data_IF_371434496095
#
_entry.id   IF_371434496095
#
_cell.length_a   1.000
_cell.length_b   1.000
_cell.length_c   1.000
_cell.angle_alpha   90.00
_cell.angle_beta   90.00
_cell.angle_gamma   90.00
#
_symmetry.space_group_name_H-M   'P 1'
#
loop_
_entity.id
_entity.type
_entity.pdbx_description
1 polymer ?
#
# COMPACT_ATOMS: atom_id res chain seq x y z
N UNK A 1 6.03 -18.65 17.58
CA UNK A 1 6.21 -17.49 16.55
C UNK A 1 6.90 -18.26 15.34
N UNK A 2 6.74 -18.09 14.12
CA UNK A 2 7.97 -18.77 13.46
C UNK A 2 8.40 -17.56 13.00
N UNK A 3 10.42 -17.79 13.01
CA UNK A 3 11.41 -16.83 12.25
C UNK A 3 10.90 -16.30 11.27
N UNK A 4 11.40 -14.87 10.93
CA UNK A 4 11.23 -14.57 9.45
C UNK A 4 11.52 -14.88 8.67
N UNK A 5 13.04 -15.75 8.86
CA UNK A 5 14.07 -16.36 7.56
C UNK A 5 13.03 -17.49 7.03
N UNK A 6 12.43 -17.73 7.23
CA UNK A 6 10.94 -18.66 6.79
C UNK A 6 10.47 -17.78 5.67
N UNK A 7 9.33 -17.05 6.39
CA UNK A 7 8.57 -16.02 5.39
C UNK A 7 9.50 -15.52 4.30
N UNK A 8 11.04 -15.04 4.54
CA UNK A 8 11.80 -14.29 3.71
C UNK A 8 12.06 -15.75 2.72
N UNK A 9 12.38 -16.79 2.77
CA UNK A 9 12.52 -17.90 1.67
C UNK A 9 11.11 -18.40 1.58
N UNK A 10 9.75 -18.23 1.85
CA UNK A 10 9.40 -18.59 0.78
C UNK A 10 8.52 -17.48 0.18
N UNK A 11 8.77 -15.78 0.31
CA UNK A 11 8.81 -14.86 -0.62
C UNK A 11 9.99 -15.00 -1.54
N UNK A 12 10.73 -15.82 -1.89
CA UNK A 12 12.13 -15.73 -2.81
C UNK A 12 11.24 -15.68 -3.85
N UNK A 13 11.70 -14.43 -4.64
CA UNK A 13 11.54 -14.48 -6.25
C UNK A 13 10.30 -13.61 -6.28
N UNK A 14 9.21 -13.27 -5.04
CA UNK A 14 8.27 -12.17 -5.32
C UNK A 14 8.82 -10.82 -5.68
N UNK A 15 8.14 -9.77 -6.76
CA UNK A 15 8.52 -8.87 -7.05
C UNK A 15 7.94 -8.08 -5.81
N UNK A 16 8.17 -6.50 -5.78
CA UNK A 16 8.39 -6.15 -4.61
C UNK A 16 8.45 -6.15 -3.42
N UNK A 17 9.03 -7.21 -3.07
CA UNK A 17 9.29 -7.90 -1.62
C UNK A 17 11.39 -8.06 -1.26
N UNK A 18 11.70 -7.98 -0.31
CA UNK A 18 12.93 -7.99 0.12
C UNK A 18 13.44 -9.41 -0.19
N UNK A 19 14.29 -9.52 -0.87
CA UNK A 19 15.38 -10.82 -1.18
C UNK A 19 16.25 -11.28 -0.40
N UNK A 20 16.03 -12.17 0.50
CA UNK A 20 17.27 -13.14 1.23
C UNK A 20 18.34 -13.74 0.37
N UNK A 21 19.12 -13.04 0.61
CA UNK A 21 20.89 -13.74 0.11
C UNK A 21 21.24 -14.84 1.30
N UNK A 22 21.58 -14.58 2.19
CA UNK A 22 21.57 -15.78 3.28
C UNK A 22 20.81 -16.03 4.79
N UNK A 23 20.87 -17.04 5.30
CA UNK A 23 20.83 -17.20 6.58
C UNK A 23 21.47 -18.19 7.29
N UNK A 24 21.29 -17.12 8.75
CA UNK A 24 22.45 -18.44 9.81
C UNK A 24 21.30 -18.34 11.14
N UNK A 25 20.27 -19.32 10.88
CA UNK A 25 19.91 -19.83 11.92
C UNK A 25 20.42 -20.35 13.28
N UNK A 26 20.10 -20.31 14.46
CA UNK A 26 20.34 -20.95 15.69
C UNK A 26 22.45 -20.75 16.06
N UNK A 27 22.68 -19.20 15.95
CA UNK A 27 24.08 -18.73 15.92
C UNK A 27 24.53 -18.76 17.37
N UNK A 28 23.52 -18.51 18.48
CA UNK A 28 23.95 -18.81 19.91
C UNK A 28 22.53 -18.77 20.56
N UNK A 29 22.21 -18.72 22.06
CA UNK A 29 20.75 -18.89 22.72
C UNK A 29 21.20 -18.22 24.40
N UNK A 30 20.28 -16.84 24.33
CA UNK A 30 20.48 -16.11 25.72
C UNK A 30 21.04 -16.51 26.62
N UNK A 31 19.95 -18.33 27.12
CA UNK A 31 20.87 -18.93 28.20
C UNK A 31 22.51 -19.02 28.33
N UNK A 32 22.67 -19.15 27.14
CA UNK A 32 24.26 -19.27 26.92
C UNK A 32 25.44 -18.40 27.60
N UNK A 33 24.69 -16.89 26.72
CA UNK A 33 25.43 -15.84 27.15
C UNK A 33 25.16 -15.37 28.82
N UNK A 34 24.00 -15.61 29.48
CA UNK A 34 23.50 -15.60 30.66
C UNK A 34 24.34 -16.78 31.76
N UNK A 35 25.08 -17.38 31.08
CA UNK A 35 25.97 -18.70 31.89
C UNK A 35 24.81 -19.44 33.10
N UNK A 36 23.64 -19.55 32.73
CA UNK A 36 22.98 -20.21 33.59
C UNK A 36 22.96 -21.66 33.70
N UNK A 37 23.64 -22.34 32.51
CA UNK A 37 23.76 -23.48 32.44
C UNK A 37 22.66 -24.37 32.23
N UNK A 38 22.18 -25.29 33.06
CA UNK A 38 21.34 -26.20 32.92
C UNK A 38 20.35 -25.73 33.84
N UNK A 39 20.33 -24.84 34.74
CA UNK A 39 19.21 -24.32 35.53
C UNK A 39 18.51 -22.85 35.25
N UNK A 40 17.90 -22.90 34.38
CA UNK A 40 17.06 -21.71 33.61
C UNK A 40 16.26 -20.97 35.10
N UNK A 41 16.39 -19.86 35.09
CA UNK A 41 15.41 -19.28 35.91
C UNK A 41 14.09 -18.69 35.45
N UNK A 42 13.14 -19.30 36.64
CA UNK A 42 11.88 -19.39 36.34
C UNK A 42 11.10 -18.24 35.43
N UNK A 43 10.44 -18.11 34.22
CA UNK A 43 9.95 -16.97 33.86
C UNK A 43 11.11 -16.10 32.94
N UNK A 44 12.58 -16.57 32.61
CA UNK A 44 13.39 -16.58 31.92
C UNK A 44 12.91 -16.84 30.21
N UNK A 45 12.64 -16.07 29.53
CA UNK A 45 12.34 -16.08 27.67
C UNK A 45 13.80 -16.22 27.27
N UNK A 46 14.47 -17.67 26.97
CA UNK A 46 15.29 -18.06 26.18
C UNK A 46 15.27 -17.60 24.50
N UNK A 47 15.95 -16.79 24.16
CA UNK A 47 16.08 -16.34 22.81
C UNK A 47 17.09 -16.87 21.88
N UNK A 48 16.58 -17.34 20.79
CA UNK A 48 17.63 -18.13 20.05
C UNK A 48 18.40 -16.66 18.84
N UNK A 49 19.66 -16.57 18.92
CA UNK A 49 20.33 -15.88 17.60
C UNK A 49 20.26 -16.61 16.08
N UNK A 50 19.31 -15.52 15.21
CA UNK A 50 19.17 -15.94 14.02
C UNK A 50 20.01 -14.56 12.93
N UNK A 51 20.81 -14.79 11.91
CA UNK A 51 21.20 -13.99 11.16
C UNK A 51 20.71 -14.06 10.10
N UNK A 52 19.75 -12.66 9.49
CA UNK A 52 19.57 -12.89 7.79
C UNK A 52 20.45 -11.77 7.35
N UNK A 53 20.99 -11.83 6.27
CA UNK A 53 21.49 -11.38 4.74
C UNK A 53 20.09 -10.53 4.26
N UNK A 54 20.39 -9.37 3.76
CA UNK A 54 19.07 -9.29 2.76
C UNK A 54 19.36 -8.08 2.06
N UNK A 55 19.25 -8.83 0.42
CA UNK A 55 19.37 -7.49 -0.90
C UNK A 55 19.08 -6.13 -0.31
N UNK A 56 20.19 -5.04 -0.45
CA UNK A 56 19.99 -3.73 -0.30
C UNK A 56 19.17 -3.00 -1.42
N UNK A 57 18.01 -2.23 -1.09
CA UNK A 57 17.00 -1.37 -1.79
C UNK A 57 17.16 -0.22 -2.34
N UNK A 58 17.75 0.68 -1.20
CA UNK A 58 17.75 2.25 -0.96
C UNK A 58 17.74 2.51 0.49
N UNK A 59 16.83 3.90 0.43
CA UNK A 59 16.67 4.79 1.53
C UNK A 59 15.32 4.22 1.94
N UNK A 60 14.89 3.98 3.42
CA UNK A 60 13.34 4.23 3.74
C UNK A 60 12.78 5.06 3.01
N UNK A 61 10.97 5.04 3.09
CA UNK A 61 10.48 6.14 2.18
C UNK A 61 10.31 7.36 2.87
N UNK A 62 10.60 7.34 3.73
CA UNK A 62 10.57 8.96 4.60
C UNK A 62 11.93 9.54 4.66
N UNK A 63 12.68 9.25 3.49
CA UNK A 63 13.59 9.96 2.83
C UNK A 63 13.51 10.53 1.61
N UNK A 64 12.15 10.83 1.01
CA UNK A 64 11.58 11.12 -0.33
C UNK A 64 12.42 12.11 -0.98
N UNK A 65 12.55 12.52 -2.20
CA UNK A 65 12.58 13.96 -2.19
C UNK A 65 11.50 14.89 -3.10
N UNK A 66 10.14 13.83 -3.70
CA UNK A 66 9.02 14.53 -4.17
C UNK A 66 8.00 13.72 -3.70
N UNK A 67 7.06 14.44 -4.33
CA UNK A 67 5.72 13.37 -4.18
C UNK A 67 5.79 12.47 -5.11
N UNK A 68 5.87 12.53 -6.14
CA UNK A 68 5.95 11.51 -6.84
C UNK A 68 6.59 10.06 -6.50
N UNK A 69 7.77 10.29 -6.19
CA UNK A 69 8.53 9.36 -5.41
C UNK A 69 7.75 8.76 -4.15
N UNK A 70 7.03 9.14 -3.37
CA UNK A 70 5.72 8.72 -2.64
C UNK A 70 4.79 8.11 -3.03
N UNK A 71 4.00 8.03 -4.09
CA UNK A 71 3.17 7.48 -4.51
C UNK A 71 3.48 6.24 -5.16
N UNK A 72 4.98 6.23 -6.29
CA UNK A 72 5.40 5.02 -6.74
C UNK A 72 6.17 3.92 -5.57
N UNK A 73 6.50 4.46 -5.03
CA UNK A 73 7.04 3.97 -3.65
C UNK A 73 5.83 2.91 -2.68
N UNK A 74 4.23 3.70 -2.52
CA UNK A 74 3.80 3.09 -2.06
C UNK A 74 2.73 2.06 -3.16
N UNK A 75 2.71 2.74 -4.73
CA UNK A 75 1.65 1.78 -5.35
C UNK A 75 3.57 0.65 -5.84
N UNK A 76 4.46 0.33 -5.49
CA UNK A 76 5.13 -0.84 -5.82
C UNK A 76 4.88 -1.90 -4.55
N UNK A 77 4.76 -0.85 -3.23
CA UNK A 77 4.70 -1.19 -2.03
C UNK A 77 3.33 -2.27 -2.08
N UNK A 78 2.19 -1.66 -1.88
CA UNK A 78 0.87 -2.49 -2.45
C UNK A 78 1.05 -3.57 -3.48
N UNK A 79 1.61 -3.86 -4.82
CA UNK A 79 1.94 -4.14 -5.59
C UNK A 79 2.49 -5.68 -5.12
N UNK A 80 3.92 -5.45 -4.35
CA UNK A 80 4.43 -6.69 -3.74
C UNK A 80 3.18 -7.20 -2.66
N UNK A 81 2.22 -6.49 -1.76
CA UNK A 81 2.06 -7.05 -0.62
C UNK A 81 0.81 -7.93 -1.53
N UNK A 82 0.06 -7.47 -2.46
CA UNK A 82 -1.41 -8.31 -3.51
C UNK A 82 -0.10 -9.41 -3.90
N UNK A 83 0.82 -9.49 -4.06
CA UNK A 83 1.76 -10.31 -4.76
C UNK A 83 2.13 -11.87 -3.72
N UNK A 84 2.22 -11.25 -2.38
CA UNK A 84 2.31 -12.39 -1.04
C UNK A 84 0.94 -12.71 -0.88
N UNK A 85 0.08 -12.02 -0.80
CA UNK A 85 -1.66 -12.77 -0.77
C UNK A 85 -1.92 -13.94 -2.24
N UNK A 86 -1.36 -13.30 -3.05
CA UNK A 86 -1.66 -14.09 -4.57
C UNK A 86 -1.16 -14.50 -5.34
N UNK A 87 0.36 -14.95 -4.82
CA UNK A 87 1.88 -15.20 -5.71
C UNK A 87 1.79 -14.91 -7.25
N UNK A 88 1.91 -13.51 -7.34
CA UNK A 88 2.06 -12.92 -8.84
C UNK A 88 2.23 -11.16 -8.63
N UNK A 89 3.12 -10.43 -9.02
CA UNK A 89 3.06 -9.17 -9.10
C UNK A 89 3.72 -8.97 -10.35
N UNK A 90 3.50 -7.54 -11.14
CA UNK A 90 4.34 -5.99 -12.16
C UNK A 90 3.74 -5.21 -11.93
N UNK A 91 4.14 -4.13 -11.94
CA UNK A 91 5.60 -3.80 -11.97
C UNK A 91 6.27 -3.08 -11.26
N UNK A 92 7.85 -2.64 -10.46
CA UNK A 92 8.67 -1.68 -10.12
C UNK A 92 9.47 -2.22 -8.79
N UNK A 93 10.70 -1.91 -8.85
CA UNK A 93 11.18 -2.04 -7.81
C UNK A 93 11.45 -0.28 -6.95
N UNK A 94 10.39 0.06 -6.82
CA UNK A 94 10.54 1.28 -6.51
C UNK A 94 10.25 2.01 -5.12
N UNK A 95 9.03 1.10 -4.66
CA UNK A 95 8.76 0.71 -3.49
C UNK A 95 9.19 -0.88 -2.90
N UNK A 96 9.64 -1.26 -1.74
CA UNK A 96 9.86 -3.05 -1.49
C UNK A 96 9.41 -3.38 -0.18
N UNK A 97 8.92 -3.97 0.32
CA UNK A 97 7.96 -4.51 1.33
C UNK A 97 9.60 -5.58 2.09
N UNK A 98 9.74 -4.69 3.43
CA UNK A 98 10.77 -5.44 4.14
C UNK A 98 10.52 -5.70 5.22
N UNK A 99 10.71 -6.59 6.23
CA UNK A 99 10.44 -6.89 7.72
C UNK A 99 9.56 -7.67 7.90
N UNK A 100 9.71 -8.91 7.96
CA UNK A 100 8.43 -9.81 8.08
C UNK A 100 8.50 -10.82 9.49
N UNK A 101 9.20 -10.11 10.46
CA UNK A 101 8.86 -10.50 11.86
C UNK A 101 7.33 -10.85 12.11
N UNK A 102 6.37 -10.33 11.74
CA UNK A 102 5.42 -10.09 11.64
C UNK A 102 3.90 -10.72 10.90
N UNK A 103 4.63 -11.40 9.86
CA UNK A 103 3.50 -11.69 8.88
C UNK A 103 3.36 -12.99 9.40
N UNK A 104 1.90 -13.41 8.63
CA UNK A 104 1.43 -14.71 8.84
C UNK A 104 0.93 -15.18 7.21
N UNK A 105 1.21 -17.09 7.63
CA UNK A 105 -0.01 -17.51 6.59
C UNK A 105 -1.09 -17.67 6.54
N UNK A 106 -1.25 -16.84 5.32
CA UNK A 106 -2.55 -16.62 5.02
C UNK A 106 -3.15 -18.10 4.48
N UNK A 107 -3.94 -18.89 5.14
CA UNK A 107 -4.57 -19.69 4.68
C UNK A 107 -6.55 -19.71 3.96
N UNK A 108 -6.22 -19.40 2.46
CA UNK A 108 -8.04 -19.10 2.50
C UNK A 108 -8.80 -20.51 2.99
N UNK A 109 -9.68 -20.74 3.47
CA UNK A 109 -10.72 -21.26 3.88
C UNK A 109 -10.31 -22.26 5.61
N UNK A 110 -9.31 -21.55 5.83
CA UNK A 110 -9.15 -22.07 7.23
C UNK A 110 -9.57 -21.01 7.97
N UNK A 111 -10.14 -21.32 9.32
CA UNK A 111 -9.95 -20.13 10.66
C UNK A 111 -9.11 -19.24 10.98
N UNK A 112 -8.91 -18.34 10.38
CA UNK A 112 -7.57 -17.54 10.54
C UNK A 112 -7.97 -17.17 12.24
N UNK A 113 -6.45 -16.91 12.82
CA UNK A 113 -6.92 -16.58 13.86
C UNK A 113 -7.39 -15.16 13.93
N UNK A 114 -8.05 -14.72 15.06
CA UNK A 114 -8.96 -12.84 15.30
C UNK A 114 -7.62 -12.22 15.42
N UNK A 115 -7.91 -11.02 14.98
CA UNK A 115 -7.12 -9.75 15.03
C UNK A 115 -6.20 -9.78 16.14
N UNK A 116 -5.22 -9.55 16.62
CA UNK A 116 -4.46 -8.98 17.64
C UNK A 116 -4.30 -7.31 18.35
N UNK A 117 -4.75 -6.77 18.52
CA UNK A 117 -4.94 -5.03 18.50
C UNK A 117 -3.52 -5.36 19.23
N UNK A 118 -2.49 -5.75 19.85
CA UNK A 118 -1.26 -5.73 20.65
C UNK A 118 0.00 -6.26 19.51
N UNK A 119 -0.42 -6.75 18.73
CA UNK A 119 0.71 -6.85 17.31
C UNK A 119 0.94 -5.63 16.92
N UNK A 120 1.98 -5.49 16.01
CA UNK A 120 2.21 -4.34 15.03
C UNK A 120 2.34 -3.05 15.81
N UNK A 121 2.76 -2.23 14.94
CA UNK A 121 2.93 -0.64 14.95
C UNK A 121 1.72 0.06 15.18
N UNK A 122 1.13 0.85 16.20
CA UNK A 122 -0.13 0.84 16.67
C UNK A 122 -0.26 2.37 15.67
N UNK A 123 0.46 3.21 15.16
CA UNK A 123 0.18 3.97 14.35
C UNK A 123 -0.17 3.79 12.82
N UNK A 124 -0.24 2.31 12.68
CA UNK A 124 0.09 2.14 11.57
C UNK A 124 -1.43 0.75 11.39
N UNK A 125 -1.51 0.24 12.56
CA UNK A 125 -2.63 -0.90 12.33
C UNK A 125 -4.00 0.00 12.21
N UNK A 126 -4.89 -1.25 11.26
CA UNK A 126 -6.33 -0.22 10.56
C UNK A 126 -7.15 -0.73 12.05
N UNK A 127 -8.49 0.48 12.02
CA UNK A 127 -9.11 0.63 12.78
C UNK A 127 -9.67 -0.51 14.03
N UNK A 128 -10.09 -1.16 12.60
CA UNK A 128 -11.32 -2.77 13.05
C UNK A 128 -9.74 -3.96 14.07
N UNK A 129 -8.75 -3.90 12.95
CA UNK A 129 -7.82 -4.33 14.13
C UNK A 129 -7.29 -3.93 15.46
N UNK A 130 -7.16 -2.26 15.97
CA UNK A 130 -7.54 -1.70 17.26
C UNK A 130 -7.85 -2.21 18.00
N UNK A 131 -9.68 -2.27 17.41
CA UNK A 131 -10.97 -2.55 17.85
C UNK A 131 -10.90 -4.02 18.68
N UNK A 132 -10.39 -4.63 17.57
CA UNK A 132 -10.77 -5.99 17.94
C UNK A 132 -10.14 -6.57 19.67
N UNK A 133 -9.94 -6.01 20.45
CA UNK A 133 -9.46 -6.03 22.22
C UNK A 133 -11.17 -6.08 22.68
N UNK A 134 -11.59 -5.49 22.17
CA UNK A 134 -13.09 -4.70 22.70
C UNK A 134 -14.00 -5.50 22.13
N UNK A 135 -13.98 -5.72 21.28
CA UNK A 135 -15.25 -6.70 20.55
C UNK A 135 -16.11 -8.39 20.75
N UNK A 136 -16.58 -8.60 21.00
CA UNK A 136 -17.15 -10.07 21.23
C UNK A 136 -17.21 -10.65 20.19
N UNK A 137 -16.97 -10.45 18.90
CA UNK A 137 -16.37 -11.23 17.62
C UNK A 137 -15.27 -10.43 17.07
N UNK A 138 -14.33 -10.37 17.18
CA UNK A 138 -13.42 -9.47 16.51
C UNK A 138 -12.87 -10.40 14.96
N UNK A 139 -12.74 -9.14 13.93
CA UNK A 139 -12.78 -10.18 12.76
C UNK A 139 -11.68 -10.83 12.36
N UNK A 140 -11.10 -11.83 11.60
CA UNK A 140 -9.88 -12.08 11.49
C UNK A 140 -9.32 -11.26 10.57
N UNK A 141 -7.47 -10.65 10.91
CA UNK A 141 -6.66 -9.94 10.03
C UNK A 141 -6.67 -10.00 8.63
N UNK A 142 -6.81 -9.42 7.23
CA UNK A 142 -6.84 -9.54 6.42
C UNK A 142 -6.65 -8.60 5.80
N UNK A 143 -5.91 -8.90 4.25
CA UNK A 143 -5.33 -7.82 3.36
C UNK A 143 -5.69 -6.50 3.77
N UNK A 144 -7.00 -6.16 3.56
CA UNK A 144 -8.10 -5.18 3.45
C UNK A 144 -7.60 -4.55 5.22
N UNK A 145 -6.91 -4.98 6.12
CA UNK A 145 -6.00 -4.09 7.32
C UNK A 145 -4.79 -3.96 6.71
N UNK A 146 -4.09 -4.21 6.11
CA UNK A 146 -2.98 -4.00 5.23
C UNK A 146 -3.05 -2.85 4.77
N UNK A 147 -3.72 -2.60 3.35
CA UNK A 147 -4.18 -1.61 2.51
C UNK A 147 -4.20 -0.78 3.11
N UNK A 148 -5.27 -0.78 4.73
CA UNK A 148 -5.87 0.28 5.42
C UNK A 148 -4.58 0.90 6.26
N UNK A 149 -3.84 -0.05 6.55
CA UNK A 149 -2.06 0.20 7.22
C UNK A 149 -1.42 1.42 5.78
N UNK A 150 -1.56 0.77 4.68
CA UNK A 150 -0.69 1.79 3.74
C UNK A 150 -1.38 3.36 3.46
N UNK A 151 -2.59 3.52 4.05
CA UNK A 151 -2.95 4.62 3.72
C UNK A 151 -3.24 5.01 5.10
N UNK A 152 -2.76 4.52 6.04
CA UNK A 152 -2.24 5.50 7.29
C UNK A 152 -0.76 5.59 7.41
N UNK A 153 0.37 4.84 6.35
CA UNK A 153 1.64 5.53 5.95
C UNK A 153 1.50 6.46 5.26
N UNK A 154 0.65 6.69 3.88
CA UNK A 154 0.62 8.03 3.49
C UNK A 154 0.02 9.54 4.43
N UNK A 155 -0.71 8.46 5.08
CA UNK A 155 -1.50 9.99 6.73
C UNK A 155 -0.57 10.33 7.05
N UNK A 156 0.64 9.45 7.59
CA UNK A 156 1.66 9.77 8.42
C UNK A 156 2.75 10.61 7.74
N UNK A 157 3.11 10.03 6.42
CA UNK A 157 3.70 11.55 4.97
C UNK A 157 3.42 12.68 5.28
N UNK A 158 1.89 12.64 4.93
CA UNK A 158 1.24 14.18 4.63
C UNK A 158 1.19 15.01 5.68
N UNK A 159 1.02 14.39 6.93
CA UNK A 159 1.11 15.06 8.05
C UNK A 159 2.27 15.85 8.79
N UNK A 160 3.15 14.67 8.57
CA UNK A 160 4.93 14.95 9.25
C UNK A 160 5.65 15.55 7.91
N UNK A 161 5.67 15.82 6.63
CA UNK A 161 6.49 16.41 5.85
C UNK A 161 5.57 17.32 4.75
N UNK A 162 6.86 18.44 3.96
CA UNK A 162 5.92 18.82 2.80
C UNK A 162 6.68 17.99 1.86
N UNK A 163 5.91 18.44 0.51
CA UNK A 163 6.03 18.02 -0.80
C UNK A 163 7.83 17.84 -0.79
N UNK A 164 8.58 18.46 -0.30
CA UNK A 164 10.26 18.77 -1.12
C UNK A 164 10.71 17.75 -0.13
N UNK A 165 9.86 16.76 1.01
CA UNK A 165 10.63 15.73 2.39
C UNK A 165 11.23 16.70 3.18
N UNK A 166 10.74 17.39 3.44
CA UNK A 166 11.32 18.44 4.85
C UNK A 166 9.86 18.15 6.03
N UNK A 167 10.57 17.69 7.26
CA UNK A 167 9.56 17.32 8.25
C UNK A 167 9.36 18.65 8.93
N UNK A 168 7.93 18.69 9.20
CA UNK A 168 7.42 19.82 9.56
C UNK A 168 6.37 19.56 11.06
N UNK A 169 6.59 20.23 11.74
CA UNK A 169 5.38 19.83 12.65
C UNK A 169 4.51 19.38 12.91
N UNK A 170 4.26 17.72 13.67
CA UNK A 170 3.59 17.00 13.82
C UNK A 170 1.67 17.37 13.86
N UNK A 171 0.74 17.27 13.24
CA UNK A 171 -0.37 17.75 12.85
C UNK A 171 -0.77 16.66 14.16
N UNK A 172 -2.28 17.54 14.74
CA UNK A 172 -2.90 17.16 16.07
C UNK A 172 -3.67 15.57 16.00
N UNK A 173 -3.97 15.45 14.81
CA UNK A 173 -4.36 13.61 14.64
C UNK A 173 -3.40 12.83 15.15
N UNK A 174 -1.95 13.10 14.20
CA UNK A 174 -1.06 12.26 14.86
C UNK A 174 -0.25 12.18 16.23
N UNK A 175 -0.31 13.27 16.40
CA UNK A 175 -0.07 13.64 18.03
C UNK A 175 -1.24 12.71 18.87
N UNK A 176 -2.43 12.52 18.59
CA UNK A 176 -3.27 12.25 19.54
C UNK A 176 -3.40 10.49 19.01
N UNK A 177 -2.81 10.27 17.67
CA UNK A 177 -2.95 8.48 17.86
C UNK A 177 -1.82 8.24 18.70
N UNK A 178 -0.43 9.16 18.37
CA UNK A 178 0.74 8.25 19.42
C UNK A 178 0.27 8.35 20.78
N UNK A 179 -0.79 8.74 21.53
CA UNK A 179 -1.36 9.27 22.86
C UNK A 179 -1.97 7.99 23.49
N UNK A 180 -2.96 7.23 22.29
CA UNK A 180 -3.62 6.79 22.70
C UNK A 180 -3.80 4.99 22.02
N UNK A 181 -3.96 3.88 22.53
CA UNK A 181 -4.12 2.89 21.67
C UNK A 181 -5.56 2.31 21.80
N UNK A 182 -5.82 0.45 20.81
CA UNK A 182 -6.86 -0.44 21.01
C UNK A 182 -7.93 0.53 20.86
N UNK A 183 -9.41 -0.06 21.57
CA UNK A 183 -10.01 0.53 20.76
C UNK A 183 -11.03 1.92 20.71
N UNK A 184 -9.79 2.73 21.29
CA UNK A 184 -10.20 4.32 21.60
C UNK A 184 -9.36 4.72 20.34
N UNK A 185 -8.06 4.25 20.10
CA UNK A 185 -7.45 4.90 18.68
C UNK A 185 -8.12 3.73 17.39
N UNK A 186 -8.81 2.95 17.75
CA UNK A 186 -9.55 2.39 16.43
C UNK A 186 -10.55 3.55 16.22
N UNK A 187 -11.79 3.75 17.12
CA UNK A 187 -12.52 4.85 16.54
C UNK A 187 -11.94 6.13 16.82
N UNK A 188 -10.75 7.09 17.04
CA UNK A 188 -10.47 8.02 16.18
C UNK A 188 -10.14 8.07 14.74
N UNK A 189 -9.69 6.52 14.55
CA UNK A 189 -9.08 6.46 13.17
C UNK A 189 -10.07 6.18 12.62
N UNK A 190 -11.09 5.31 12.68
CA UNK A 190 -12.96 5.30 12.14
C UNK A 190 -13.50 6.69 11.53
N UNK A 191 -13.15 7.82 12.67
CA UNK A 191 -13.77 9.09 12.52
C UNK A 191 -13.04 9.73 11.74
N UNK A 192 -11.60 9.62 11.70
CA UNK A 192 -10.75 10.14 10.38
C UNK A 192 -11.16 9.66 9.19
N UNK A 193 -11.58 8.49 8.65
CA UNK A 193 -11.60 7.68 7.78
C UNK A 193 -13.14 8.18 7.18
N UNK A 194 -14.24 8.69 7.71
CA UNK A 194 -15.42 8.76 8.08
C UNK A 194 -15.44 10.24 7.53
N UNK A 195 -14.87 11.00 8.37
CA UNK A 195 -15.56 12.25 8.43
C UNK A 195 -14.70 13.74 8.57
N UNK A 196 -13.67 13.64 8.53
CA UNK A 196 -12.10 14.55 8.60
C UNK A 196 -11.81 14.86 7.62
N UNK A 197 -12.01 16.22 7.09
CA UNK A 197 -11.29 16.08 5.98
C UNK A 197 -9.81 16.81 6.39
N UNK A 198 -8.76 16.95 5.41
CA UNK A 198 -7.49 17.07 6.30
C UNK A 198 -7.30 18.79 6.32
N UNK A 199 -7.02 19.07 6.94
CA UNK A 199 -6.82 20.68 7.54
C UNK A 199 -5.90 21.18 6.46
N UNK A 200 -6.48 22.65 6.08
CA UNK A 200 -5.68 23.47 5.34
C UNK A 200 -3.98 23.83 5.31
N UNK A 201 -3.75 23.91 5.89
CA UNK A 201 -2.60 23.86 6.72
C UNK A 201 -1.82 22.28 6.13
N UNK A 202 -1.78 21.22 6.31
CA UNK A 202 -1.85 20.37 5.79
C UNK A 202 -1.55 20.05 4.06
N UNK A 203 -2.74 20.24 3.40
CA UNK A 203 -3.01 20.02 2.65
C UNK A 203 -3.13 21.18 1.45
N UNK A 204 -2.40 22.12 1.77
CA UNK A 204 -1.83 23.19 1.13
C UNK A 204 -0.26 22.81 0.78
N UNK A 205 0.74 21.91 1.41
CA UNK A 205 1.70 21.59 1.54
C UNK A 205 2.17 20.71 0.04
N UNK A 206 1.40 19.88 -0.27
CA UNK A 206 1.15 18.88 -1.40
C UNK A 206 0.40 19.17 -2.75
N UNK A 207 0.95 18.93 -3.83
CA UNK A 207 0.57 19.46 -5.05
C UNK A 207 -0.91 18.61 -5.07
N UNK A 208 -1.85 19.10 -5.93
CA UNK A 208 -2.94 19.03 -6.15
C UNK A 208 -3.78 17.19 -6.21
N UNK A 209 -2.96 16.56 -7.25
CA UNK A 209 -2.71 15.63 -7.51
C UNK A 209 -2.25 14.46 -6.48
N UNK A 210 -1.67 15.04 -5.56
CA UNK A 210 -1.34 13.92 -4.58
C UNK A 210 -2.05 14.08 -3.62
N UNK A 211 -2.90 15.21 -3.21
CA UNK A 211 -3.58 15.19 -2.11
C UNK A 211 -5.25 14.38 -3.01
N UNK A 212 -5.26 14.68 -4.07
CA UNK A 212 -6.57 13.80 -5.10
C UNK A 212 -6.65 12.18 -4.62
N UNK A 213 -5.25 11.47 -4.65
CA UNK A 213 -4.89 10.42 -4.01
C UNK A 213 -5.48 9.67 -2.83
N UNK A 214 -4.95 10.81 -1.87
CA UNK A 214 -4.87 10.80 -0.92
C UNK A 214 -6.79 10.45 0.00
N UNK A 215 -7.60 11.74 -1.08
CA UNK A 215 -8.99 11.53 -1.24
C UNK A 215 -9.57 10.42 -1.59
N UNK A 216 -8.86 9.75 -2.71
CA UNK A 216 -10.04 8.80 -3.06
C UNK A 216 -9.38 7.22 -2.61
N UNK A 217 -8.37 7.37 -2.19
CA UNK A 217 -8.22 6.12 -1.54
C UNK A 217 -8.46 5.99 0.23
N UNK A 218 -9.10 6.94 0.57
CA UNK A 218 -9.87 7.37 1.80
C UNK A 218 -11.52 6.87 1.08
N UNK A 219 -12.00 7.36 0.05
CA UNK A 219 -12.98 7.25 -0.14
C UNK A 219 -13.06 5.82 0.00
N UNK A 220 -12.35 4.96 -1.09
CA UNK A 220 -12.08 3.58 -1.45
C UNK A 220 -12.09 2.46 -0.02
N UNK A 221 -11.68 3.01 1.16
CA UNK A 221 -11.66 2.47 2.61
C UNK A 221 -13.16 2.24 3.01
N UNK A 222 -13.35 3.89 2.66
CA UNK A 222 -14.56 4.25 3.91
C UNK A 222 -15.95 3.09 3.52
N UNK A 223 -16.49 2.43 2.74
CA UNK A 223 -17.57 1.45 2.35
C UNK A 223 -17.08 0.32 3.52
N UNK A 224 -15.77 -0.02 2.97
CA UNK A 224 -14.99 -1.07 3.59
C UNK A 224 -15.06 -1.27 5.06
N UNK A 225 -14.48 0.02 5.58
CA UNK A 225 -14.60 0.39 7.02
C UNK A 225 -15.87 0.13 7.80
N UNK A 226 -16.82 0.72 7.03
CA UNK A 226 -18.55 0.46 7.44
C UNK A 226 -19.33 -0.93 7.22
N UNK A 227 -18.23 -1.43 6.51
CA UNK A 227 -19.10 -3.22 6.13
C UNK A 227 -18.17 -4.06 7.43
N UNK A 228 -16.92 -3.81 7.08
CA UNK A 228 -16.39 -4.71 8.52
C UNK A 228 -17.09 -4.12 9.99
N UNK A 229 -17.74 -3.21 10.31
CA UNK A 229 -18.31 -2.86 11.39
C UNK A 229 -20.11 -3.62 11.33
N UNK A 230 -20.85 -3.45 10.37
CA UNK A 230 -21.41 -4.42 10.10
C UNK A 230 -20.85 -6.04 10.54
N UNK A 231 -19.90 -6.43 10.19
CA UNK A 231 -19.93 -7.97 10.27
C UNK A 231 -19.43 -7.92 11.76
N UNK A 232 -18.71 -7.34 12.44
CA UNK A 232 -18.39 -7.16 14.31
C UNK A 232 -19.43 -7.29 14.91
N UNK A 233 -20.59 -6.61 14.79
CA UNK A 233 -21.82 -7.07 15.17
C UNK A 233 -22.66 -8.07 14.92
N UNK A 234 -22.07 -8.98 14.40
CA UNK A 234 -22.85 -10.10 13.91
C UNK A 234 -22.04 -11.36 14.51
N UNK A 235 -22.66 -12.41 14.65
CA UNK A 235 -22.11 -14.21 15.12
C UNK A 235 -21.25 -14.63 14.12
N UNK A 236 -19.97 -15.37 14.27
CA UNK A 236 -19.46 -15.73 13.27
C UNK A 236 -20.00 -16.89 12.35
N UNK A 237 -20.73 -17.10 12.95
CA UNK A 237 -21.91 -18.17 12.05
C UNK A 237 -22.80 -17.53 10.81
N UNK A 238 -23.30 -16.20 11.43
CA UNK A 238 -24.01 -15.32 10.80
C UNK A 238 -23.14 -14.94 9.25
N UNK A 239 -22.47 -14.10 9.51
CA UNK A 239 -21.36 -13.92 8.74
C UNK A 239 -20.35 -14.48 7.87
N UNK A 240 -20.14 -15.60 8.09
CA UNK A 240 -19.33 -16.27 7.47
C UNK A 240 -19.21 -16.53 6.01
N UNK A 241 -20.65 -16.50 5.44
CA UNK A 241 -20.47 -16.96 3.84
C UNK A 241 -20.28 -15.01 3.47
N UNK A 242 -20.76 -14.32 3.74
CA UNK A 242 -20.63 -12.95 3.10
C UNK A 242 -18.82 -11.91 3.42
N UNK A 243 -18.71 -12.81 4.39
CA UNK A 243 -17.49 -12.60 4.66
C UNK A 243 -16.54 -13.39 4.07
N UNK A 244 -16.92 -14.31 3.41
CA UNK A 244 -16.07 -14.67 2.54
C UNK A 244 -16.68 -14.58 0.92
N UNK A 245 -17.62 -14.14 0.83
CA UNK A 245 -17.59 -13.34 -0.53
C UNK A 245 -17.13 -12.32 -0.58
N UNK A 246 -17.22 -11.48 0.49
CA UNK A 246 -16.14 -10.16 0.35
C UNK A 246 -14.52 -10.64 0.32
N UNK A 247 -13.84 -11.37 0.95
CA UNK A 247 -12.54 -12.29 0.64
C UNK A 247 -12.37 -12.48 -0.72
N UNK A 248 -12.77 -12.62 -1.51
CA UNK A 248 -13.07 -12.87 -2.32
C UNK A 248 -13.13 -12.37 -3.67
N UNK A 249 -13.23 -10.86 -3.54
CA UNK A 249 -13.18 -9.45 -4.13
C UNK A 249 -11.56 -8.80 -3.80
N UNK A 250 -10.93 -10.20 -3.66
CA UNK A 250 -9.31 -9.17 -3.38
C UNK A 250 -8.77 -8.71 -4.70
N UNK A 251 -8.89 -9.28 -5.47
CA UNK A 251 -8.53 -9.28 -7.04
C UNK A 251 -9.27 -7.09 -7.07
N UNK A 252 -10.35 -6.90 -7.21
CA UNK A 252 -11.09 -5.95 -7.44
C UNK A 252 -10.48 -5.11 -6.01
N UNK A 253 -10.24 -5.35 -5.18
CA UNK A 253 -9.83 -4.08 -4.33
C UNK A 253 -8.48 -3.72 -4.42
N UNK A 254 -7.47 -4.58 -4.77
CA UNK A 254 -5.76 -4.12 -5.21
C UNK A 254 -6.03 -3.44 -6.32
N UNK A 255 -6.90 -4.11 -7.87
CA UNK A 255 -6.72 -3.25 -9.16
C UNK A 255 -7.49 -1.83 -8.38
N UNK A 256 -8.31 -1.77 -7.55
CA UNK A 256 -8.76 -0.49 -7.89
C UNK A 256 -8.25 0.56 -6.84
N UNK A 257 -7.07 0.17 -5.93
CA UNK A 257 -5.96 1.01 -5.01
C UNK A 257 -4.97 1.32 -6.42
N UNK A 258 -4.46 -0.03 -7.04
CA UNK A 258 -3.33 0.15 -7.55
C UNK A 258 -3.53 0.80 -8.81
N UNK A 259 -4.73 1.52 -9.54
CA UNK A 259 -5.37 2.06 -10.49
C UNK A 259 -5.74 3.47 -9.89
N UNK A 260 -5.85 4.04 -8.87
CA UNK A 260 -5.91 5.26 -8.33
C UNK A 260 -4.58 5.91 -8.05
N UNK A 261 -3.23 4.99 -7.83
CA UNK A 261 -1.91 5.57 -7.42
C UNK A 261 -1.62 6.00 -9.01
N UNK A 262 -1.64 5.28 -10.03
CA UNK A 262 -1.52 5.10 -11.20
C UNK A 262 -2.04 5.92 -12.00
N UNK A 263 -2.72 6.29 -11.62
CA UNK A 263 -3.63 7.85 -12.41
C UNK A 263 -2.65 9.21 -11.55
N UNK A 264 -2.76 8.90 -9.94
CA UNK A 264 -2.03 10.19 -9.74
C UNK A 264 -0.66 10.49 -9.98
N UNK A 265 0.25 9.19 -10.42
CA UNK A 265 1.59 9.28 -10.88
C UNK A 265 1.53 10.07 -11.83
N UNK A 266 -0.11 9.61 -12.80
CA UNK A 266 0.27 10.14 -14.20
C UNK A 266 0.01 11.87 -14.24
N UNK A 267 -0.86 12.16 -13.36
CA UNK A 267 -1.83 13.80 -13.27
C UNK A 267 0.00 14.15 -12.44
N UNK A 268 1.00 13.59 -11.84
CA UNK A 268 1.78 14.90 -10.91
C UNK A 268 2.74 14.85 -12.79
N UNK A 269 3.13 13.66 -12.74
CA UNK A 269 3.66 13.86 -13.96
C UNK A 269 3.85 14.43 -15.53
N UNK A 270 2.45 14.89 -15.84
CA UNK A 270 1.96 15.92 -16.34
C UNK A 270 1.62 17.23 -15.86
N UNK A 271 1.50 17.66 -14.83
CA UNK A 271 1.85 18.93 -14.13
C UNK A 271 3.34 19.13 -14.15
N UNK A 272 4.60 18.08 -13.76
CA UNK A 272 5.71 18.43 -14.19
C UNK A 272 5.81 19.43 -15.58
N UNK A 273 5.74 18.43 -16.72
CA UNK A 273 5.50 18.57 -18.15
C UNK A 273 5.21 19.87 -18.18
N UNK A 274 3.70 20.43 -17.61
CA UNK A 274 3.28 22.02 -18.14
C UNK A 274 4.17 23.11 -17.44
N UNK A 275 4.59 23.00 -16.29
CA UNK A 275 5.23 23.84 -15.79
C UNK A 275 7.21 23.95 -16.28
N UNK A 276 7.48 22.86 -16.87
CA UNK A 276 8.57 22.95 -17.32
C UNK A 276 8.49 23.78 -18.92
N UNK A 277 6.92 23.82 -19.49
CA UNK A 277 6.52 24.56 -20.73
C UNK A 277 6.22 25.59 -20.62
N UNK A 278 5.82 26.00 -19.41
CA UNK A 278 5.62 27.56 -19.21
C UNK A 278 6.78 28.44 -18.65
N UNK A 279 7.98 28.17 -18.97
CA UNK A 279 9.39 28.78 -18.78
C UNK A 279 9.52 29.42 -20.49
N UNK A 280 9.01 30.47 -20.60
CA UNK A 280 9.40 31.29 -22.06
C UNK A 280 10.48 31.31 -22.18
N UNK A 281 10.99 31.28 -23.58
CA UNK A 281 12.15 31.82 -24.02
C UNK A 281 12.90 32.76 -23.22
N UNK A 282 13.92 32.86 -22.89
CA UNK A 282 14.14 33.81 -22.62
C UNK A 282 14.88 34.39 -24.01
N UNK A 283 14.29 35.77 -24.41
CA UNK A 283 14.13 36.70 -25.19
C UNK A 283 15.57 36.91 -25.34
N UNK A 284 15.87 36.69 -27.13
CA UNK A 284 17.28 36.69 -28.05
C UNK A 284 17.27 37.79 -28.46
N UNK A 285 19.05 38.95 -27.84
CA UNK A 285 18.80 40.09 -28.24
C UNK A 285 19.10 40.14 -29.74
N UNK A 286 18.39 41.02 -30.47
CA UNK A 286 18.55 41.69 -32.06
C UNK A 286 19.50 41.02 -32.55
N UNK A 287 19.01 41.10 -33.79
CA UNK A 287 20.26 40.18 -35.43
C UNK A 287 20.94 41.35 -35.95
N UNK A 288 22.22 41.38 -35.51
CA UNK A 288 23.16 41.49 -36.50
C UNK A 288 23.26 40.84 -38.10
N UNK A 289 23.33 41.52 -38.80
CA UNK A 289 23.55 41.55 -40.57
C UNK A 289 25.03 40.76 -41.17
N UNK A 290 24.46 40.06 -42.15
CA UNK A 290 25.09 38.69 -42.48
C UNK A 290 26.73 38.59 -43.12
N UNK A 291 27.09 37.57 -43.31
CA UNK A 291 28.54 37.23 -44.08
C UNK A 291 28.72 35.94 -44.82
N UNK A 292 28.96 36.04 -46.05
CA UNK A 292 28.34 34.66 -47.10
C UNK A 292 29.68 33.57 -46.63
N UNK A 293 29.06 32.30 -46.82
CA UNK A 293 29.58 31.01 -47.80
C UNK A 293 30.85 30.81 -47.82
N UNK A 294 31.42 29.22 -48.18
CA UNK A 294 30.71 28.63 -49.03
C UNK A 294 30.27 26.96 -48.58
N UNK A 295 29.47 26.81 -49.37
CA UNK A 295 29.58 25.06 -49.80
C UNK A 295 30.07 23.96 -49.44
N UNK A 296 29.75 22.33 -49.55
CA UNK A 296 29.70 21.46 -50.66
C UNK A 296 29.31 19.97 -49.59
N UNK A 297 28.66 19.55 -49.74
CA UNK A 297 27.29 18.41 -49.72
C UNK A 297 27.56 16.47 -49.56
N UNK A 298 26.47 16.16 -49.09
CA UNK A 298 26.01 14.98 -49.22
C UNK A 298 24.99 14.85 -47.82
N UNK A 299 23.80 13.34 -47.67
CA UNK A 299 23.31 13.10 -48.66
C UNK A 299 22.09 12.59 -47.83
N UNK A 300 21.21 12.41 -48.81
CA UNK A 300 19.29 11.44 -48.46
C UNK A 300 20.05 10.25 -47.86
N UNK A 301 19.04 9.36 -47.27
CA UNK A 301 18.23 8.57 -47.64
C UNK A 301 17.05 8.00 -46.36
N UNK A 302 15.73 7.49 -47.16
CA UNK A 302 14.40 7.46 -46.33
C UNK A 302 14.06 6.28 -46.45
N UNK A 303 13.64 5.43 -46.14
CA UNK A 303 12.36 4.30 -45.88
C UNK A 303 11.67 3.78 -44.96
N UNK A 304 11.02 3.86 -44.65
CA UNK A 304 9.12 3.32 -44.73
C UNK A 304 9.77 1.53 -44.45
N UNK A 305 8.81 1.14 -43.42
CA UNK A 305 7.51 0.95 -43.19
C UNK A 305 7.43 -0.59 -43.36
N UNK A 306 6.87 -1.51 -43.03
CA UNK A 306 5.68 -2.65 -42.82
C UNK A 306 4.65 -2.97 -41.76
N UNK A 307 3.95 -2.99 -42.20
CA UNK A 307 2.55 -3.21 -41.29
C UNK A 307 1.76 -4.79 -41.58
N UNK A 308 0.22 -5.15 -40.71
CA UNK A 308 -0.17 -5.94 -40.95
C UNK A 308 0.11 -7.58 -41.16
N UNK A 309 -0.94 -8.75 -40.93
CA UNK A 309 -2.55 -8.39 -40.00
C UNK A 309 -2.92 -9.62 -39.03
N UNK A 310 -3.99 -8.70 -37.93
CA UNK A 310 -4.89 -9.24 -37.41
C UNK A 310 -5.53 -10.76 -37.84
N UNK A 311 -6.30 -11.04 -36.65
CA UNK A 311 -7.72 -11.94 -36.90
C UNK A 311 -8.02 -12.66 -35.42
N UNK A 312 -9.39 -12.50 -35.41
CA UNK A 312 -10.25 -13.23 -34.44
C UNK A 312 -11.21 -14.05 -35.14
N UNK A 313 -11.79 -14.77 -34.43
CA UNK A 313 -13.23 -14.24 -34.56
C UNK A 313 -14.20 -14.86 -32.74
N UNK A 314 -15.06 -14.49 -32.46
CA UNK A 314 -16.55 -14.31 -32.75
C UNK A 314 -17.14 -15.56 -30.74
N UNK A 315 -18.09 -14.85 -29.99
CA UNK A 315 -18.76 -15.28 -29.07
C UNK A 315 -19.96 -16.07 -29.24
N UNK A 316 -20.19 -17.40 -28.49
CA UNK A 316 -21.58 -17.27 -28.04
C UNK A 316 -22.23 -17.40 -26.87
N UNK A 317 -22.95 -16.92 -26.31
CA UNK A 317 -24.81 -17.10 -25.36
C UNK A 317 -25.96 -17.37 -25.91
N UNK A 318 -26.64 -18.04 -25.34
CA UNK A 318 -27.71 -18.01 -23.78
C UNK A 318 -27.61 -19.02 -22.64
N UNK A 319 -28.01 -19.18 -21.68
CA UNK A 319 -29.66 -19.13 -21.32
C UNK A 319 -29.59 -19.29 -19.70
N UNK A 320 -30.38 -18.27 -19.58
CA UNK A 320 -31.24 -18.27 -17.45
C UNK A 320 -32.58 -19.50 -18.12
N UNK A 321 -32.94 -19.48 -16.47
CA UNK A 321 -33.09 -18.92 -15.45
C UNK A 321 -33.64 -19.45 -13.60
N UNK A 322 -32.99 -18.78 -12.97
CA UNK A 322 -34.48 -18.68 -11.76
C UNK A 322 -33.74 -17.62 -10.44
N UNK A 323 -34.81 -17.15 -9.71
CA UNK A 323 -34.58 -15.92 -9.11
C UNK A 323 -33.50 -15.81 -7.67
N UNK A 324 -32.44 -14.93 -7.80
CA UNK A 324 -31.58 -14.81 -6.51
C UNK A 324 -32.04 -13.12 -6.01
N UNK A 325 -32.17 -13.28 -4.72
CA UNK A 325 -32.34 -12.20 -3.97
C UNK A 325 -31.43 -11.14 -4.25
N UNK A 326 -31.75 -9.91 -4.10
CA UNK A 326 -31.52 -9.00 -4.34
C UNK A 326 -29.78 -8.57 -3.82
N UNK A 327 -28.90 -9.50 -4.61
CA UNK A 327 -27.51 -9.21 -3.72
C UNK A 327 -27.09 -7.65 -4.18
N UNK A 328 -26.80 -6.82 -3.02
CA UNK A 328 -25.60 -5.25 -3.08
C UNK A 328 -24.70 -6.05 -3.85
N UNK A 329 -23.97 -5.01 -4.79
CA UNK A 329 -23.14 -6.15 -5.26
C UNK A 329 -21.45 -6.08 -4.30
N UNK A 330 -21.11 -6.96 -3.40
CA UNK A 330 -20.30 -7.14 -2.41
C UNK A 330 -18.87 -6.48 -3.05
N UNK A 331 -18.45 -6.50 -3.81
CA UNK A 331 -17.12 -6.44 -4.89
C UNK A 331 -16.74 -5.21 -5.16
N UNK A 332 -17.96 -4.20 -4.89
CA UNK A 332 -18.32 -2.52 -5.58
C UNK A 332 -18.55 -1.63 -4.39
N UNK A 333 -17.96 -0.62 -4.20
CA UNK A 333 -18.17 0.27 -2.89
C UNK A 333 -19.47 0.72 -3.60
N UNK A 334 -20.43 1.10 -2.94
CA UNK A 334 -21.33 1.92 -3.43
C UNK A 334 -21.10 3.14 -4.02
N UNK A 335 -21.72 3.22 -4.91
CA UNK A 335 -21.51 4.62 -5.17
C UNK A 335 -22.46 5.52 -5.21
N UNK A 336 -21.88 6.88 -4.38
CA UNK A 336 -22.72 7.56 -3.35
C UNK A 336 -22.47 8.93 -3.52
N UNK A 337 -22.62 9.08 -5.42
CA UNK A 337 -22.84 10.27 -5.79
C UNK A 337 -24.27 10.03 -6.36
N UNK A 338 -24.90 10.77 -4.85
CA UNK A 338 -26.40 11.18 -4.67
C UNK A 338 -27.03 11.19 -3.33
N UNK A 339 -26.32 11.87 -2.71
CA UNK A 339 -27.65 13.25 -1.46
C UNK A 339 -26.74 14.24 -0.87
#
# INVERSE_FOLDING_TARGET
MISEHVYLREAAGVAGVVQMVSCEPDRGQTKDLRSFGDEIPTGFQNRVETRVVLKHYGPPIMKFTSPKQVLCALRDAIAGHMALVKKGAEPGNRGILIDFDMAIHYKAGSADPPANWRIGTRLYQSAMVLSSGGDSHPLPHSHLDDIESFFYVLTDIIHAYDHDGVLQSLGSELKLWNRYDGHLLGELKRVFLIEKPLPKSISSRWPKAFIDVFYAFRDFLRPIALQKLIFTDETPEERTEDWRAFMLCADDHYDSVLRLFDEGIAALEMAEVEELGTVKPVSSPTPATPMSQPHTPRTFLKRSSEEYPDSQPALKRPRTPRPVRIRRDLCSPPDLSGS
#
